data_IF_335214586693
#
_entry.id   IF_335214586693
#
_cell.length_a   1.000
_cell.length_b   1.000
_cell.length_c   1.000
_cell.angle_alpha   90.00
_cell.angle_beta   90.00
_cell.angle_gamma   90.00
#
_symmetry.space_group_name_H-M   'P 1'
#
loop_
_entity.id
_entity.type
_entity.pdbx_description
1 polymer ?
#
# COMPACT_ATOMS: atom_id res chain seq x y z
N UNK A 1 -73.44 -41.47 16.68
CA UNK A 1 -72.58 -40.02 16.48
C UNK A 1 -71.21 -40.32 17.07
N UNK A 2 -70.44 -39.75 16.21
CA UNK A 2 -69.88 -38.08 15.63
C UNK A 2 -69.34 -38.12 16.64
N UNK A 3 -67.82 -37.04 17.23
CA UNK A 3 -67.11 -36.56 16.01
C UNK A 3 -65.46 -36.21 16.90
N UNK A 4 -63.96 -36.28 16.39
CA UNK A 4 -63.40 -35.41 16.54
C UNK A 4 -62.88 -35.52 17.58
N UNK A 5 -61.27 -34.90 17.24
CA UNK A 5 -60.36 -33.93 18.03
C UNK A 5 -58.76 -34.42 18.31
N UNK A 6 -57.66 -34.36 17.98
CA UNK A 6 -56.71 -32.97 17.15
C UNK A 6 -55.19 -33.95 17.15
N UNK A 7 -54.70 -33.76 15.79
CA UNK A 7 -53.38 -32.82 15.63
C UNK A 7 -52.89 -32.88 16.56
N UNK A 8 -51.39 -33.24 16.45
CA UNK A 8 -50.29 -32.58 15.14
C UNK A 8 -49.39 -33.85 15.14
N UNK A 9 -48.43 -34.64 14.61
CA UNK A 9 -47.81 -33.26 13.07
C UNK A 9 -46.27 -32.86 13.27
N UNK A 10 -45.89 -33.59 12.86
CA UNK A 10 -44.02 -33.10 12.25
C UNK A 10 -43.05 -32.67 13.10
N UNK A 11 -42.32 -32.64 13.87
CA UNK A 11 -41.15 -32.06 14.27
C UNK A 11 -40.18 -32.52 12.59
N UNK A 12 -40.35 -31.85 11.97
CA UNK A 12 -39.12 -31.53 10.60
C UNK A 12 -37.76 -30.82 11.28
N UNK A 13 -36.73 -32.81 11.15
CA UNK A 13 -35.40 -32.53 11.34
C UNK A 13 -34.77 -31.82 10.55
N UNK A 14 -34.59 -30.27 10.54
CA UNK A 14 -33.77 -29.37 9.97
C UNK A 14 -32.14 -29.71 9.54
N UNK A 15 -32.16 -30.99 8.40
CA UNK A 15 -30.22 -31.12 7.74
C UNK A 15 -30.13 -30.12 7.57
N UNK A 16 -28.51 -29.56 8.34
CA UNK A 16 -28.06 -28.31 8.34
C UNK A 16 -27.29 -29.04 7.18
N UNK A 17 -27.59 -28.70 5.91
CA UNK A 17 -26.30 -28.53 4.43
C UNK A 17 -25.09 -27.92 5.36
N UNK A 18 -23.65 -28.49 5.62
CA UNK A 18 -22.73 -28.20 5.32
C UNK A 18 -22.25 -27.95 3.68
N UNK A 19 -22.59 -26.38 3.66
CA UNK A 19 -22.19 -25.91 2.18
C UNK A 19 -20.48 -26.07 2.50
N UNK A 20 -19.85 -27.13 2.45
CA UNK A 20 -18.54 -26.87 2.03
C UNK A 20 -18.47 -26.26 0.70
N UNK A 21 -18.30 -25.06 1.00
CA UNK A 21 -17.72 -23.87 -0.41
C UNK A 21 -16.30 -24.42 -0.39
N UNK A 22 -15.83 -25.68 -1.37
CA UNK A 22 -14.77 -25.79 -2.05
C UNK A 22 -14.44 -24.30 -2.62
N UNK A 23 -14.43 -23.88 -1.94
CA UNK A 23 -13.31 -22.31 -2.47
C UNK A 23 -11.95 -23.07 -3.04
N UNK A 24 -11.71 -23.29 -4.59
CA UNK A 24 -10.48 -23.50 -4.84
C UNK A 24 -10.13 -21.82 -5.06
N UNK A 25 -9.34 -21.54 -3.99
CA UNK A 25 -8.54 -20.36 -4.19
C UNK A 25 -7.23 -20.77 -4.63
N UNK A 26 -7.81 -20.59 -5.70
CA UNK A 26 -6.55 -19.65 -7.04
C UNK A 26 -5.98 -19.23 -5.83
N UNK A 27 -4.89 -19.91 -6.20
CA UNK A 27 -3.37 -19.76 -5.00
C UNK A 27 -3.48 -18.34 -5.59
N UNK A 28 -3.78 -17.50 -4.03
CA UNK A 28 -3.04 -15.80 -4.59
C UNK A 28 -1.58 -15.79 -5.14
N UNK A 29 -1.51 -15.45 -6.33
CA UNK A 29 -0.27 -15.29 -6.71
C UNK A 29 0.74 -14.94 -5.79
N UNK A 30 1.66 -15.77 -5.40
CA UNK A 30 2.44 -15.07 -4.06
C UNK A 30 3.31 -14.23 -4.83
N UNK A 31 3.62 -13.17 -4.25
CA UNK A 31 4.77 -12.83 -3.60
C UNK A 31 6.00 -12.91 -3.71
N UNK A 32 7.34 -13.33 -4.31
CA UNK A 32 8.81 -13.65 -4.11
C UNK A 32 9.29 -12.91 -3.18
N UNK A 33 8.83 -13.98 -1.49
CA UNK A 33 8.87 -13.36 -0.48
C UNK A 33 10.73 -12.70 -0.20
N UNK A 34 10.95 -11.49 0.58
CA UNK A 34 12.59 -11.27 0.29
C UNK A 34 12.38 -9.95 0.65
N UNK A 35 14.25 -9.32 0.05
CA UNK A 35 14.35 -8.18 0.04
C UNK A 35 13.85 -7.43 -1.16
N UNK A 36 13.80 -6.20 -0.98
CA UNK A 36 13.72 -5.41 -2.38
C UNK A 36 14.37 -4.18 -2.77
N UNK A 37 14.98 -3.48 -3.21
CA UNK A 37 15.18 -2.46 -3.87
C UNK A 37 14.34 -1.55 -5.07
N UNK A 38 13.47 -0.74 -4.47
CA UNK A 38 12.38 0.14 -5.17
C UNK A 38 13.30 1.55 -5.64
N UNK A 39 13.91 1.30 -7.20
CA UNK A 39 14.73 2.79 -7.44
C UNK A 39 13.49 3.80 -8.58
N UNK A 40 14.00 5.13 -7.91
CA UNK A 40 12.55 6.39 -8.71
C UNK A 40 13.32 5.36 -10.57
N UNK A 41 12.00 6.07 -10.90
CA UNK A 41 11.47 5.25 -11.86
C UNK A 41 10.94 7.09 -12.98
N UNK A 42 12.00 7.32 -13.14
CA UNK A 42 11.99 9.15 -14.11
C UNK A 42 12.44 10.08 -12.87
N UNK A 43 11.14 10.98 -12.50
CA UNK A 43 11.50 12.60 -11.44
C UNK A 43 9.64 11.91 -10.50
N UNK A 44 10.37 12.41 -9.43
CA UNK A 44 9.41 12.89 -8.21
C UNK A 44 9.48 14.07 -7.96
N UNK A 45 8.23 14.58 -8.09
CA UNK A 45 7.63 15.56 -7.91
C UNK A 45 6.67 15.83 -6.54
N UNK A 46 6.99 16.66 -5.92
CA UNK A 46 6.70 17.31 -4.33
C UNK A 46 6.16 18.64 -4.39
N UNK A 47 5.13 18.89 -4.31
CA UNK A 47 4.43 19.97 -4.76
C UNK A 47 3.74 20.59 -3.07
N UNK A 48 4.25 21.35 -2.53
CA UNK A 48 3.89 22.11 -1.57
C UNK A 48 3.16 23.51 -1.50
N UNK A 49 2.86 23.44 -2.56
CA UNK A 49 2.67 25.10 -3.16
C UNK A 49 3.98 25.69 -4.11
N UNK A 50 5.19 25.07 -4.05
CA UNK A 50 6.40 25.21 -4.85
C UNK A 50 7.04 24.23 -5.29
N UNK A 51 6.51 23.32 -6.54
CA UNK A 51 7.08 21.94 -6.97
C UNK A 51 8.64 21.91 -6.61
N UNK A 52 9.22 20.94 -5.96
CA UNK A 52 10.45 20.40 -5.91
C UNK A 52 10.77 19.31 -6.55
N UNK A 53 11.35 18.97 -7.79
CA UNK A 53 11.96 18.26 -8.28
C UNK A 53 13.17 17.24 -8.12
N UNK A 54 12.80 15.99 -7.86
CA UNK A 54 13.74 14.77 -6.87
C UNK A 54 14.39 14.31 -7.97
N UNK A 55 15.67 13.68 -8.66
CA UNK A 55 15.91 13.19 -9.63
C UNK A 55 16.13 11.89 -9.14
N UNK A 56 16.30 11.17 -7.59
CA UNK A 56 16.91 9.92 -7.29
C UNK A 56 16.28 10.16 -6.01
N UNK A 57 15.61 8.49 -5.63
CA UNK A 57 15.06 8.13 -5.10
C UNK A 57 15.15 6.91 -5.01
N UNK A 58 15.60 5.95 -3.44
CA UNK A 58 15.66 4.31 -3.67
C UNK A 58 15.33 4.05 -2.50
N UNK A 59 14.68 3.24 -2.23
CA UNK A 59 13.74 2.99 -0.88
C UNK A 59 13.89 1.32 -0.91
N UNK A 60 14.61 0.70 0.27
CA UNK A 60 14.77 -0.79 0.30
C UNK A 60 14.02 -1.36 1.42
N UNK A 61 13.44 -2.46 1.71
CA UNK A 61 12.79 -2.96 2.71
C UNK A 61 12.99 -4.97 2.28
N UNK A 62 11.38 -5.49 2.72
CA UNK A 62 10.95 -6.84 2.51
C UNK A 62 9.48 -7.22 1.94
N UNK A 63 9.74 -7.57 1.07
CA UNK A 63 8.18 -8.23 0.68
C UNK A 63 7.95 -9.56 1.25
N UNK A 64 6.71 -9.95 1.92
CA UNK A 64 6.24 -10.95 2.40
C UNK A 64 5.23 -11.85 0.95
N UNK A 65 4.95 -13.12 1.21
CA UNK A 65 4.18 -13.83 0.60
C UNK A 65 2.95 -13.54 -0.22
N UNK A 66 2.14 -12.57 1.08
CA UNK A 66 0.99 -11.75 1.10
C UNK A 66 1.18 -10.23 0.10
N UNK A 67 1.95 -9.76 0.05
CA UNK A 67 2.77 -8.55 -0.94
C UNK A 67 2.21 -7.54 0.03
N UNK A 68 2.60 -7.75 1.24
CA UNK A 68 2.85 -6.95 2.40
C UNK A 68 4.36 -6.48 2.69
N UNK A 69 4.44 -4.97 2.61
CA UNK A 69 6.02 -3.95 2.48
C UNK A 69 5.72 -4.04 3.63
N UNK A 70 7.47 -3.88 3.86
CA UNK A 70 7.94 -3.31 4.99
C UNK A 70 9.08 -2.47 4.68
N UNK A 71 9.27 -1.23 4.47
CA UNK A 71 9.98 0.07 3.90
C UNK A 71 11.08 0.08 5.12
N UNK A 72 12.17 -0.47 5.02
CA UNK A 72 13.40 0.05 6.66
C UNK A 72 14.58 1.16 6.04
N UNK A 73 14.31 1.34 4.87
CA UNK A 73 15.52 2.08 4.32
C UNK A 73 14.33 3.00 2.64
N UNK A 74 15.37 4.48 3.35
CA UNK A 74 14.48 5.03 2.22
C UNK A 74 15.75 6.62 1.91
N UNK A 75 16.16 6.69 0.83
CA UNK A 75 16.71 8.22 0.59
C UNK A 75 16.31 8.78 -0.40
N UNK A 76 16.07 9.92 -0.52
CA UNK A 76 15.94 11.12 -1.85
C UNK A 76 17.14 12.60 -1.97
N UNK A 77 17.00 12.56 -3.06
CA UNK A 77 18.26 13.18 -3.35
C UNK A 77 17.71 13.90 -4.77
N UNK A 78 18.88 15.23 -5.20
CA UNK A 78 18.03 16.13 -6.35
C UNK A 78 16.94 17.13 -6.85
N UNK A 79 16.64 16.85 -5.19
CA UNK A 79 15.41 17.62 -5.05
C UNK A 79 15.90 19.46 -4.79
N UNK A 80 17.08 20.07 -5.56
CA UNK A 80 17.34 21.15 -4.76
C UNK A 80 17.58 21.67 -3.43
N UNK A 81 16.87 21.18 -2.62
CA UNK A 81 16.67 20.97 -1.09
C UNK A 81 17.08 19.73 -0.34
N UNK A 82 17.12 19.44 0.89
CA UNK A 82 17.28 18.54 1.69
C UNK A 82 16.38 18.07 1.78
N UNK A 83 16.00 16.93 1.46
CA UNK A 83 14.90 16.09 1.99
C UNK A 83 14.82 14.12 2.35
N UNK A 84 14.50 14.43 3.85
CA UNK A 84 15.21 13.39 4.57
C UNK A 84 13.85 12.53 4.85
N UNK A 85 13.82 11.28 4.26
CA UNK A 85 12.47 10.62 4.97
C UNK A 85 13.09 10.24 6.27
N UNK A 86 11.86 10.15 6.89
CA UNK A 86 11.47 10.08 8.81
C UNK A 86 10.03 9.01 8.75
N UNK A 87 10.54 8.69 10.34
CA UNK A 87 9.12 7.21 10.42
C UNK A 87 9.79 6.44 10.10
N UNK A 88 10.48 5.68 10.08
CA UNK A 88 11.10 4.40 9.45
C UNK A 88 10.86 3.48 10.48
N UNK A 89 10.19 2.20 10.15
CA UNK A 89 9.76 1.37 9.06
C UNK A 89 8.64 2.21 8.85
N UNK A 90 8.35 2.41 7.30
CA UNK A 90 6.89 2.16 6.77
C UNK A 90 6.47 1.08 6.32
N UNK A 91 5.09 1.05 6.28
CA UNK A 91 4.39 -0.09 5.76
C UNK A 91 3.75 0.13 4.43
N UNK A 92 3.37 -1.14 4.04
CA UNK A 92 2.82 -1.17 2.73
C UNK A 92 2.18 -2.34 1.93
N UNK A 93 1.61 -2.78 0.70
CA UNK A 93 1.02 -3.74 0.26
C UNK A 93 1.44 -3.24 -1.39
N UNK A 94 1.39 -4.52 -1.51
CA UNK A 94 1.25 -4.89 -3.35
C UNK A 94 0.17 -5.81 -3.27
N UNK A 95 -1.04 -5.72 -3.84
CA UNK A 95 -2.14 -6.37 -4.24
C UNK A 95 -3.34 -6.23 -4.78
N UNK A 96 -3.84 -6.57 -5.49
CA UNK A 96 -4.38 -6.60 -7.03
C UNK A 96 -4.40 -5.30 -7.98
N UNK A 97 -3.14 -5.02 -7.80
CA UNK A 97 -2.89 -3.76 -9.39
C UNK A 97 -2.57 -2.69 -8.15
N UNK A 98 -2.42 -2.88 -6.72
CA UNK A 98 -2.41 -1.51 -5.94
C UNK A 98 -1.59 -1.45 -4.75
N UNK A 99 -0.65 -0.07 -5.28
CA UNK A 99 0.79 -0.29 -4.07
C UNK A 99 0.41 0.72 -3.28
N UNK A 100 0.47 0.39 -1.67
CA UNK A 100 -0.08 1.06 -0.69
C UNK A 100 1.24 1.60 0.30
N UNK A 101 1.74 2.55 0.52
CA UNK A 101 2.17 2.95 1.80
C UNK A 101 1.77 3.27 3.05
N UNK A 102 1.77 3.13 3.85
CA UNK A 102 0.97 3.29 5.31
C UNK A 102 2.48 3.87 6.15
N UNK A 103 2.25 5.33 6.94
CA UNK A 103 2.88 5.84 7.53
C UNK A 103 3.94 6.77 7.28
N UNK A 104 4.12 7.08 5.89
CA UNK A 104 4.89 7.39 4.56
C UNK A 104 5.57 8.89 5.51
N UNK A 105 6.78 9.07 5.55
CA UNK A 105 6.82 10.41 5.83
C UNK A 105 8.09 11.04 5.29
N UNK A 106 8.35 12.65 5.05
CA UNK A 106 9.21 12.93 4.47
C UNK A 106 9.34 14.75 5.16
N UNK A 107 10.75 14.86 5.14
CA UNK A 107 11.26 16.18 5.90
C UNK A 107 11.86 16.80 5.28
N UNK A 108 11.44 18.13 4.88
CA UNK A 108 12.06 18.93 4.04
C UNK A 108 12.14 20.56 4.55
N UNK A 109 13.63 21.31 4.35
CA UNK A 109 13.30 22.84 5.20
C UNK A 109 12.71 22.86 6.75
N UNK A 110 12.63 21.69 7.56
CA UNK A 110 12.04 22.22 8.81
C UNK A 110 9.92 21.36 8.56
N UNK A 111 10.01 21.53 7.53
CA UNK A 111 8.57 20.94 7.19
C UNK A 111 8.42 19.31 7.38
N UNK A 112 7.47 19.06 8.00
CA UNK A 112 7.52 17.56 7.97
C UNK A 112 5.99 16.75 7.48
N UNK A 113 5.92 16.45 6.18
CA UNK A 113 4.61 16.01 5.59
C UNK A 113 4.65 14.19 5.63
N UNK A 114 3.32 13.72 5.92
CA UNK A 114 3.36 12.36 5.78
C UNK A 114 2.02 11.94 6.01
N UNK A 115 1.22 10.40 5.97
CA UNK A 115 -0.13 10.00 5.34
C UNK A 115 0.21 8.72 4.76
N UNK A 116 -0.91 8.31 4.47
CA UNK A 116 -0.75 7.00 3.50
C UNK A 116 -0.68 7.55 2.27
N UNK A 117 0.22 6.89 1.18
CA UNK A 117 -0.44 6.84 -0.31
C UNK A 117 -0.59 5.86 -1.14
N UNK A 118 -1.05 5.42 -1.91
CA UNK A 118 -1.79 4.71 -2.46
C UNK A 118 -1.68 5.17 -4.23
N UNK A 119 -0.96 4.30 -4.69
CA UNK A 119 -0.69 4.24 -6.44
C UNK A 119 -1.39 2.70 -7.08
N UNK A 120 -0.64 2.72 -7.92
CA UNK A 120 -1.24 1.65 -8.76
C UNK A 120 0.04 0.92 -8.76
N UNK A 121 0.12 -0.89 -9.64
CA UNK A 121 1.53 -0.92 -10.12
C UNK A 121 1.34 -1.86 -11.29
N UNK A 122 2.18 -2.27 -11.79
CA UNK A 122 2.11 -2.87 -13.39
C UNK A 122 3.71 -3.87 -13.33
N UNK A 123 2.86 -4.78 -14.45
CA UNK A 123 4.10 -5.76 -14.31
C UNK A 123 4.03 -7.36 -13.91
N UNK A 124 2.92 -7.62 -12.95
CA UNK A 124 2.57 -8.81 -12.47
C UNK A 124 2.79 -8.60 -10.92
N UNK A 125 2.72 -10.12 -10.37
CA UNK A 125 3.60 -10.62 -9.12
C UNK A 125 4.60 -10.98 -8.91
N UNK A 126 5.62 -10.55 -9.74
CA UNK A 126 7.04 -11.05 -10.04
C UNK A 126 7.82 -9.78 -10.40
N UNK A 127 8.65 -9.79 -9.90
CA UNK A 127 9.72 -8.77 -10.23
C UNK A 127 10.52 -8.54 -11.44
N UNK A 128 10.74 -7.86 -11.74
CA UNK A 128 10.48 -6.18 -11.45
C UNK A 128 9.27 -5.74 -11.83
N UNK A 129 8.49 -5.01 -10.48
CA UNK A 129 7.57 -4.49 -11.13
C UNK A 129 7.48 -2.71 -10.85
N UNK A 130 7.00 -2.18 -11.51
CA UNK A 130 6.62 -0.86 -11.12
C UNK A 130 5.69 0.31 -10.89
N UNK A 131 5.71 0.81 -9.59
CA UNK A 131 4.40 1.12 -8.64
C UNK A 131 4.37 2.35 -9.03
N UNK A 132 3.51 3.53 -9.22
CA UNK A 132 3.44 4.83 -9.55
C UNK A 132 2.19 5.25 -8.78
N UNK A 133 2.65 6.49 -8.28
CA UNK A 133 2.33 7.30 -6.40
C UNK A 133 1.77 8.33 -7.83
N UNK A 134 0.72 8.44 -7.99
CA UNK A 134 -0.22 10.33 -8.67
C UNK A 134 -0.62 10.94 -7.76
N UNK A 135 -0.38 12.62 -7.97
CA UNK A 135 -0.97 13.22 -7.23
C UNK A 135 -1.55 12.99 -5.56
N UNK A 136 -0.55 12.22 -4.86
CA UNK A 136 -0.85 11.56 -3.71
C UNK A 136 -0.47 12.77 -2.50
N UNK A 137 -1.86 13.16 -1.82
CA UNK A 137 -1.58 14.27 -1.11
C UNK A 137 -1.29 13.28 0.68
N UNK A 138 -0.27 14.08 0.91
CA UNK A 138 0.61 13.81 2.23
C UNK A 138 0.05 15.32 3.50
N UNK A 139 -0.39 14.82 4.45
CA UNK A 139 -0.79 16.27 5.41
C UNK A 139 0.59 16.70 5.93
N UNK A 140 0.69 17.41 6.77
CA UNK A 140 1.62 18.37 7.44
C UNK A 140 1.97 17.56 8.72
N UNK A 141 2.48 16.86 9.55
CA UNK A 141 2.52 15.92 10.70
C UNK A 141 3.38 17.07 11.89
N UNK A 142 4.44 17.89 10.78
CA UNK A 142 5.17 19.27 11.90
C UNK A 142 5.53 20.08 11.13
N UNK A 143 6.31 21.64 11.95
CA UNK A 143 6.50 22.84 11.05
C UNK A 143 5.45 23.62 11.26
N UNK A 144 5.94 24.63 11.81
CA UNK A 144 4.77 25.88 12.21
C UNK A 144 4.81 26.56 10.65
N UNK A 145 5.35 26.91 10.01
CA UNK A 145 5.28 27.94 8.92
C UNK A 145 4.82 27.16 7.30
N UNK A 146 4.98 25.61 7.50
CA UNK A 146 4.37 24.89 6.66
C UNK A 146 3.71 24.90 6.05
N UNK A 147 2.81 24.75 4.70
CA UNK A 147 1.69 24.50 4.31
C UNK A 147 0.84 23.25 4.47
N UNK A 148 -0.36 23.17 4.78
CA UNK A 148 -0.89 22.48 5.64
C UNK A 148 -0.86 21.18 4.78
N UNK A 149 -0.54 20.67 3.44
CA UNK A 149 -0.28 19.19 2.70
C UNK A 149 0.63 19.52 1.73
N UNK A 150 1.08 18.82 1.03
CA UNK A 150 2.20 18.72 -0.30
C UNK A 150 1.54 16.98 -0.84
N UNK A 151 1.74 17.31 -2.58
CA UNK A 151 1.41 16.44 -3.40
C UNK A 151 2.90 16.06 -3.77
N UNK A 152 2.47 14.03 -3.96
CA UNK A 152 3.55 13.73 -4.19
C UNK A 152 3.28 12.50 -5.42
N UNK A 153 3.81 12.80 -6.55
CA UNK A 153 3.81 12.24 -7.89
C UNK A 153 5.49 11.81 -8.25
N UNK A 154 5.19 10.61 -7.92
CA UNK A 154 6.49 9.49 -8.29
C UNK A 154 6.29 8.12 -8.51
N UNK A 155 7.22 7.45 -9.43
CA UNK A 155 7.42 6.26 -10.21
C UNK A 155 8.31 5.34 -9.37
N UNK A 156 7.88 3.85 -8.72
CA UNK A 156 9.11 3.03 -8.63
C UNK A 156 9.31 1.94 -9.23
N UNK A 157 10.90 1.56 -9.45
CA UNK A 157 10.91 0.01 -9.50
C UNK A 157 11.44 -0.79 -8.91
N UNK A 158 10.71 -1.49 -8.32
CA UNK A 158 10.79 -2.80 -7.28
C UNK A 158 11.44 -3.87 -8.17
N UNK A 159 12.52 -4.02 -7.20
CA UNK A 159 13.70 -5.48 -7.97
C UNK A 159 13.82 -6.37 -6.29
N UNK A 160 13.93 -7.40 -6.90
CA UNK A 160 14.74 -8.22 -5.87
C UNK A 160 15.78 -7.86 -5.41
N UNK A 161 16.78 -7.79 -4.18
CA UNK A 161 17.71 -7.65 -3.63
C UNK A 161 18.57 -9.14 -3.05
#
# INVERSE_FOLDING_TARGET
>A
MSRISKKAAFLSTTAAAALTVAMTATPALAWPAGSFTATLDGDMVIDAGIPATCTDSTLTGSVAADGTLTVTGASVSGCGVTVTPVGLPWSGSLSGGVASFDGFQMSAIGCTFGGDITGSYSGGETFPVTAAFTEQTVQRTSGWLCPSSATITASYTFAQS
#
